data_IF_237769078130
#
_entry.id   IF_237769078130
#
_cell.length_a   1.000
_cell.length_b   1.000
_cell.length_c   1.000
_cell.angle_alpha   90.00
_cell.angle_beta   90.00
_cell.angle_gamma   90.00
#
_symmetry.space_group_name_H-M   'P 1'
#
loop_
_entity.id
_entity.type
_entity.pdbx_description
1 polymer ?
#
# COMPACT_ATOMS: atom_id res chain seq x y z
N UNK A 1 11.41 -16.14 -0.78
CA UNK A 1 10.22 -15.62 -0.99
C UNK A 1 9.55 -15.83 0.40
N UNK A 2 9.45 -14.67 1.19
CA UNK A 2 8.37 -14.38 2.46
C UNK A 2 7.42 -15.27 2.45
N UNK A 3 7.32 -16.02 3.79
CA UNK A 3 5.83 -16.89 4.37
C UNK A 3 4.85 -16.44 4.84
N UNK A 4 3.50 -16.58 4.22
CA UNK A 4 1.90 -16.20 4.95
C UNK A 4 2.16 -15.94 6.13
N UNK A 5 2.02 -14.52 6.41
CA UNK A 5 2.09 -14.75 8.00
C UNK A 5 0.84 -14.73 8.87
N UNK A 6 -0.21 -15.19 8.02
CA UNK A 6 -1.34 -15.84 8.16
C UNK A 6 -1.33 -17.02 8.16
N UNK A 7 -0.50 -17.91 7.58
CA UNK A 7 -0.96 -19.61 7.39
C UNK A 7 0.55 -20.49 7.75
N UNK A 8 1.35 -19.63 7.49
CA UNK A 8 3.00 -19.76 7.02
C UNK A 8 3.13 -20.76 5.75
N UNK A 9 2.72 -20.46 4.79
CA UNK A 9 2.75 -21.28 3.46
C UNK A 9 3.78 -20.41 2.68
N UNK A 10 4.65 -21.37 2.03
CA UNK A 10 5.54 -20.27 1.38
C UNK A 10 4.92 -19.87 -0.11
N UNK A 11 3.24 -20.81 -0.47
CA UNK A 11 2.97 -19.93 -1.83
C UNK A 11 2.71 -18.98 -1.69
N UNK A 12 3.33 -17.38 -1.96
CA UNK A 12 3.06 -16.48 -1.92
C UNK A 12 3.69 -15.54 -3.23
N UNK A 13 3.04 -14.52 -3.59
CA UNK A 13 3.15 -13.79 -4.84
C UNK A 13 3.33 -12.09 -4.43
N UNK A 14 3.81 -11.77 -5.04
CA UNK A 14 3.75 -10.37 -5.19
C UNK A 14 2.65 -9.48 -5.92
N UNK A 15 2.17 -8.66 -5.76
CA UNK A 15 1.13 -8.01 -6.27
C UNK A 15 0.85 -6.82 -6.58
N UNK A 16 0.44 -6.18 -7.21
CA UNK A 16 0.27 -4.77 -8.14
C UNK A 16 -1.59 -4.59 -7.72
N UNK A 17 -2.23 -3.54 -7.29
CA UNK A 17 -3.06 -3.05 -7.04
C UNK A 17 -4.06 -2.59 -8.50
N UNK A 18 -4.52 -2.92 -9.30
CA UNK A 18 -4.82 -3.12 -10.95
C UNK A 18 -6.57 -2.48 -10.53
N UNK A 19 -6.95 -0.88 -10.73
CA UNK A 19 -8.20 -0.94 -10.63
C UNK A 19 -7.50 0.20 -12.12
N UNK A 20 -8.34 0.60 -12.66
CA UNK A 20 -8.69 1.46 -13.86
C UNK A 20 -7.46 3.16 -13.10
N UNK A 21 -6.14 3.14 -13.31
CA UNK A 21 -5.75 4.31 -12.84
C UNK A 21 -4.96 3.63 -11.33
N UNK A 22 -5.33 2.02 -11.05
CA UNK A 22 -4.97 1.60 -9.85
C UNK A 22 -4.65 2.28 -8.37
N UNK A 23 -4.59 1.51 -7.35
CA UNK A 23 -4.92 1.65 -5.62
C UNK A 23 -3.47 3.05 -5.41
N UNK A 24 -4.00 3.87 -4.70
CA UNK A 24 -3.24 5.12 -4.41
C UNK A 24 -3.22 5.08 -2.65
N UNK A 25 -2.33 5.84 -2.44
CA UNK A 25 -2.44 5.75 -1.27
C UNK A 25 -2.42 7.63 -1.18
N UNK A 26 -3.27 8.50 0.02
CA UNK A 26 -2.67 9.44 -0.31
C UNK A 26 -2.95 10.16 1.05
N UNK A 27 -2.07 11.17 2.07
CA UNK A 27 -2.12 11.51 2.86
C UNK A 27 -3.46 12.31 3.50
N UNK A 28 -4.01 12.19 4.53
CA UNK A 28 -5.41 12.46 5.23
C UNK A 28 -5.54 14.12 4.92
N UNK A 29 -4.75 14.83 5.33
CA UNK A 29 -4.63 16.51 5.32
C UNK A 29 -4.51 16.81 3.52
N UNK A 30 -4.87 16.01 2.94
CA UNK A 30 -4.53 16.01 1.08
C UNK A 30 -5.92 15.55 0.44
N UNK A 31 -6.67 14.47 1.64
CA UNK A 31 -7.88 14.07 1.04
C UNK A 31 -8.71 14.82 0.09
N UNK A 32 -9.28 16.35 0.15
CA UNK A 32 -9.59 17.55 -0.24
C UNK A 32 -9.01 18.29 -0.94
N UNK A 33 -7.86 18.18 -1.45
CA UNK A 33 -6.99 18.85 -2.43
C UNK A 33 -7.24 18.77 -3.73
N UNK A 34 -7.59 19.52 -4.72
CA UNK A 34 -7.37 18.97 -6.11
C UNK A 34 -5.96 18.22 -6.71
N UNK A 35 -5.37 18.90 -6.52
CA UNK A 35 -3.55 17.87 -6.72
C UNK A 35 -3.18 17.06 -5.35
N UNK A 36 -3.53 15.96 -5.08
CA UNK A 36 -3.01 15.74 -3.65
C UNK A 36 -1.77 14.79 -3.90
N UNK A 37 -0.77 14.66 -3.37
CA UNK A 37 0.26 13.84 -3.21
C UNK A 37 -0.06 12.61 -3.31
N UNK A 38 0.06 11.45 -3.74
CA UNK A 38 -0.30 10.36 -4.17
C UNK A 38 1.24 9.07 -4.00
N UNK A 39 0.79 7.88 -3.90
CA UNK A 39 1.62 7.08 -3.96
C UNK A 39 1.13 5.44 -4.42
N UNK A 40 1.47 4.78 -5.59
CA UNK A 40 0.91 3.31 -5.45
C UNK A 40 1.40 2.42 -4.26
N UNK A 41 0.30 1.97 -4.47
CA UNK A 41 0.57 0.48 -3.61
C UNK A 41 0.98 -0.87 -3.92
N UNK A 42 1.69 -1.53 -3.57
CA UNK A 42 2.01 -2.72 -4.09
C UNK A 42 1.85 -3.65 -2.27
N UNK A 43 1.67 -4.95 -2.71
CA UNK A 43 1.75 -6.56 -1.63
C UNK A 43 1.95 -7.43 -1.81
N UNK A 44 1.74 -8.21 -1.16
CA UNK A 44 2.00 -9.74 -1.40
C UNK A 44 0.67 -10.32 -0.92
N UNK A 45 0.57 -11.58 -2.24
CA UNK A 45 -1.14 -12.79 -2.00
C UNK A 45 -0.51 -13.86 -1.44
N UNK A 46 -0.77 -14.40 -0.56
CA UNK A 46 -0.65 -16.38 -0.68
C UNK A 46 -1.83 -17.21 -1.14
N UNK A 47 -1.77 -17.75 -2.28
CA UNK A 47 -2.48 -18.67 -2.75
C UNK A 47 -3.53 -19.86 -2.30
N UNK A 48 -2.69 -20.09 -1.35
CA UNK A 48 -3.21 -20.78 -0.39
C UNK A 48 -4.79 -20.60 0.65
N UNK A 49 -4.23 -19.50 1.13
CA UNK A 49 -5.17 -19.24 2.51
C UNK A 49 -5.56 -17.84 1.65
N UNK A 50 -5.67 -17.18 0.83
CA UNK A 50 -6.29 -15.81 -0.27
C UNK A 50 -5.66 -14.41 1.01
N UNK A 51 -4.80 -14.63 2.02
CA UNK A 51 -4.62 -13.62 3.05
C UNK A 51 -3.61 -12.79 1.57
N UNK A 52 -3.63 -11.53 2.25
CA UNK A 52 -2.58 -9.92 1.45
C UNK A 52 -2.13 -9.61 2.27
N UNK A 53 -1.12 -9.74 2.66
CA UNK A 53 0.11 -9.06 3.19
C UNK A 53 1.36 -8.17 2.83
N UNK A 54 1.91 -7.52 4.28
CA UNK A 54 3.77 -7.07 3.36
C UNK A 54 2.97 -5.59 2.38
N UNK A 55 2.00 -4.95 2.65
CA UNK A 55 1.65 -3.87 2.09
C UNK A 55 2.79 -2.62 2.02
N UNK A 56 3.26 -1.93 0.51
CA UNK A 56 3.92 -1.20 0.81
C UNK A 56 3.78 0.16 -0.12
N UNK A 57 4.27 1.61 -0.07
CA UNK A 57 4.20 2.40 -0.90
C UNK A 57 5.42 2.21 -1.88
N UNK A 58 5.30 2.41 -3.22
CA UNK A 58 6.00 2.30 -3.86
C UNK A 58 7.40 3.50 -3.89
N UNK A 59 6.79 4.85 -3.20
CA UNK A 59 7.40 6.30 -3.13
C UNK A 59 7.23 6.68 -1.85
N UNK A 60 7.65 6.09 -0.51
CA UNK A 60 7.60 6.50 0.60
C UNK A 60 7.63 7.58 0.93
N UNK A 61 8.73 7.86 0.30
CA UNK A 61 9.39 9.40 0.34
C UNK A 61 8.52 10.90 0.24
N UNK A 62 7.75 10.78 -1.04
CA UNK A 62 5.99 11.59 -1.12
C UNK A 62 5.60 11.88 0.10
N UNK A 63 5.32 11.24 1.12
CA UNK A 63 4.86 11.15 2.93
C UNK A 63 5.40 11.64 3.88
N UNK A 64 7.02 11.74 3.66
CA UNK A 64 7.75 12.46 4.76
C UNK A 64 7.60 13.92 5.18
N UNK A 65 6.76 14.75 4.44
CA UNK A 65 6.60 16.31 4.58
C UNK A 65 5.41 16.02 5.67
N UNK A 66 4.53 14.87 5.72
CA UNK A 66 3.64 14.74 6.21
C UNK A 66 3.26 14.00 7.72
N UNK A 67 4.84 13.62 7.80
CA UNK A 67 4.81 12.99 9.83
C UNK A 67 4.22 14.02 9.92
N UNK A 68 3.51 13.56 11.33
CA UNK A 68 3.07 14.99 12.28
C UNK A 68 2.54 16.04 11.91
N UNK A 69 1.80 15.65 10.61
CA UNK A 69 1.14 17.21 10.01
C UNK A 69 -0.74 16.52 11.16
N UNK A 70 -0.93 17.37 12.34
CA UNK A 70 -2.42 17.21 13.01
C UNK A 70 -3.28 17.80 12.83
N UNK A 71 -3.01 18.51 11.34
CA UNK A 71 -4.47 19.24 10.87
C UNK A 71 -5.12 20.40 11.45
N UNK A 72 -4.33 20.60 12.57
CA UNK A 72 -5.14 21.81 13.10
C UNK A 72 -4.35 23.07 12.48
#
# INVERSE_FOLDING_TARGET
MPRCEKCGSAATVEIVFSTSGGLVAVPKVQRKKLFPKYSYMTGRACTDCGAVFDLRLNEPQKFKPFVNYSGK
#
